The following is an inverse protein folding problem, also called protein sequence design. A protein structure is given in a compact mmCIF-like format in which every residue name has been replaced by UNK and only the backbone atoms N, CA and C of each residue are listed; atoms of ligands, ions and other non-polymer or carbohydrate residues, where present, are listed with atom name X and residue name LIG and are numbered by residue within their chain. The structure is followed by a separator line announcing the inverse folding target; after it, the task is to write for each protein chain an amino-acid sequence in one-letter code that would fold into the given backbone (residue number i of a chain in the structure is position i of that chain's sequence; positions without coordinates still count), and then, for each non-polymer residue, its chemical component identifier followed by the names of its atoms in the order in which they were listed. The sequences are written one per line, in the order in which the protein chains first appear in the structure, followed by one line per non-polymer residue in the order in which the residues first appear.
data_IF_926038002196
#
_entry.id   IF_926038002196
#
_cell.length_a   1.000
_cell.length_b   1.000
_cell.length_c   1.000
_cell.angle_alpha   90.00
_cell.angle_beta   90.00
_cell.angle_gamma   90.00
#
_symmetry.space_group_name_H-M   'P 1'
#
loop_
_entity.id
_entity.type
_entity.pdbx_description
1 polymer ?
#
# COMPACT_ATOMS: atom_id res chain seq x y z
N UNK A 1 -2.62 10.36 20.64
CA UNK A 1 -1.62 11.04 19.72
C UNK A 1 -0.61 10.30 19.22
N UNK A 2 -0.21 9.69 19.49
CA UNK A 2 0.97 8.37 18.56
C UNK A 2 0.35 7.52 17.78
N UNK A 3 -0.80 6.69 18.24
CA UNK A 3 -1.38 5.80 17.27
C UNK A 3 -1.98 6.69 16.08
N UNK A 4 -2.63 8.14 16.02
CA UNK A 4 -3.16 8.75 14.91
C UNK A 4 -1.97 9.07 14.13
N UNK A 5 -0.98 9.56 14.37
CA UNK A 5 -0.06 9.79 13.56
C UNK A 5 0.78 8.70 13.14
N UNK A 6 0.92 7.49 14.28
CA UNK A 6 1.30 6.13 12.96
C UNK A 6 0.23 5.38 12.18
N UNK A 7 -0.93 5.86 12.04
CA UNK A 7 -2.24 5.59 11.18
C UNK A 7 -1.69 6.11 10.71
N UNK A 8 -1.55 7.56 10.14
CA UNK A 8 -1.46 8.33 9.09
C UNK A 8 0.05 7.90 8.39
N UNK A 9 0.72 7.65 9.30
CA UNK A 9 2.06 7.11 8.49
C UNK A 9 1.90 5.61 7.95
N UNK A 10 1.40 5.08 7.91
CA UNK A 10 1.08 3.81 7.54
C UNK A 10 0.18 3.58 6.27
N UNK A 11 -0.77 5.35 6.52
CA UNK A 11 -2.17 4.89 5.36
C UNK A 11 -1.01 5.35 4.16
N UNK A 12 -0.21 6.62 4.54
CA UNK A 12 0.59 7.22 3.99
C UNK A 12 1.62 6.08 2.92
N UNK A 13 2.25 5.08 3.51
CA UNK A 13 3.08 4.45 2.91
C UNK A 13 1.98 3.27 2.24
N UNK A 14 1.04 2.78 2.46
CA UNK A 14 0.54 1.90 1.92
C UNK A 14 -0.19 2.55 0.58
N UNK A 15 -0.73 3.69 0.58
CA UNK A 15 -1.22 4.58 -0.77
C UNK A 15 0.46 4.88 -1.23
N UNK A 16 1.34 5.21 -0.51
CA UNK A 16 2.95 5.55 -1.54
C UNK A 16 3.36 4.16 -2.15
N UNK A 17 2.82 2.84 -1.49
CA UNK A 17 3.52 1.16 -2.09
C UNK A 17 2.67 1.37 -3.43
N UNK A 18 1.05 1.57 -3.25
CA UNK A 18 0.28 1.50 -4.50
C UNK A 18 0.46 2.40 -5.52
N UNK A 19 0.69 3.48 -5.29
CA UNK A 19 1.27 4.23 -6.22
C UNK A 19 2.25 4.36 -7.09
N UNK A 20 3.38 3.45 -6.28
CA UNK A 20 4.52 3.52 -7.29
C UNK A 20 4.39 2.00 -7.79
N UNK A 21 3.42 1.39 -8.01
CA UNK A 21 3.50 0.15 -8.84
C UNK A 21 2.23 0.22 -9.57
N UNK A 22 1.68 1.55 -9.72
CA UNK A 22 0.57 1.91 -10.64
C UNK A 22 -0.66 1.67 -10.39
N UNK A 23 -1.54 1.28 -8.60
CA UNK A 23 -2.31 1.33 -8.42
C UNK A 23 -2.75 2.60 -7.32
N UNK A 24 -4.26 2.77 -8.11
CA UNK A 24 -4.74 3.96 -7.10
C UNK A 24 -5.76 3.58 -6.35
N UNK A 25 -5.51 3.43 -5.10
CA UNK A 25 -6.28 2.87 -4.44
C UNK A 25 -8.00 3.32 -4.16
N UNK A 26 -7.96 4.69 -4.17
CA UNK A 26 -9.29 5.06 -3.95
C UNK A 26 -9.73 5.30 -5.30
N UNK A 27 -9.31 4.84 -5.97
CA UNK A 27 -9.88 4.75 -7.55
C UNK A 27 -10.80 3.43 -7.38
N UNK A 28 -9.74 2.31 -6.83
CA UNK A 28 -10.46 1.12 -6.94
C UNK A 28 -11.64 0.99 -5.89
N UNK A 29 -11.60 1.87 -4.89
CA UNK A 29 -12.40 1.87 -4.19
C UNK A 29 -13.46 2.20 -4.33
N UNK A 30 -13.47 3.11 -5.53
CA UNK A 30 -14.68 4.41 -6.07
C UNK A 30 -15.26 2.92 -6.60
N UNK A 31 -14.70 2.45 -7.58
CA UNK A 31 -14.86 1.72 -8.71
C UNK A 31 -15.45 0.17 -8.21
N UNK A 32 -15.48 -0.30 -6.85
CA UNK A 32 -15.83 -1.17 -6.54
C UNK A 32 -14.87 -2.23 -6.31
N UNK A 33 -13.84 -2.30 -6.90
CA UNK A 33 -13.07 -3.43 -6.92
C UNK A 33 -12.00 -3.90 -5.49
N UNK A 34 -12.06 -2.66 -4.56
CA UNK A 34 -11.86 -3.53 -3.31
C UNK A 34 -13.35 -2.70 -2.72
N UNK A 35 -13.20 -3.41 -1.24
CA UNK A 35 -14.24 -2.18 -0.03
C UNK A 35 -13.56 -1.97 0.29
N UNK A 36 -14.35 -1.02 1.65
CA UNK A 36 -13.38 -0.37 2.58
C UNK A 36 -12.62 -1.38 3.77
N UNK A 37 -13.16 -2.24 3.93
CA UNK A 37 -13.14 -3.19 4.67
C UNK A 37 -11.84 -3.80 4.11
N UNK A 38 -11.70 -4.10 2.74
CA UNK A 38 -10.70 -4.40 2.21
C UNK A 38 -9.16 -3.57 2.50
N UNK A 39 -9.87 -2.25 2.39
CA UNK A 39 -8.86 -1.00 2.37
C UNK A 39 -7.98 -0.73 3.75
N UNK A 40 -9.39 -1.15 4.85
CA UNK A 40 -9.06 -0.57 6.21
C UNK A 40 -7.69 -2.27 6.80
N UNK A 41 -8.22 -3.07 5.71
CA UNK A 41 -7.18 -4.51 6.06
C UNK A 41 -6.23 -4.23 5.63
N UNK A 42 -5.65 -3.38 4.30
CA UNK A 42 -4.44 -3.15 4.31
C UNK A 42 -3.57 -2.41 4.46
N UNK A 43 -4.55 -1.46 5.43
CA UNK A 43 -3.61 -0.16 6.23
C UNK A 43 -3.20 -1.14 7.33
N UNK A 44 -4.04 -2.06 7.85
CA UNK A 44 -3.62 -3.09 8.88
C UNK A 44 -2.60 -3.97 9.17
N UNK A 45 -2.26 -4.63 7.99
CA UNK A 45 -1.10 -5.57 7.82
C UNK A 45 -0.11 -4.51 7.18
N UNK A 46 -0.54 -3.50 6.21
CA UNK A 46 1.05 -2.83 6.68
C UNK A 46 1.54 -1.81 7.54
N UNK A 47 0.73 -2.07 8.36
CA UNK A 47 0.95 -1.04 10.50
C UNK A 47 1.38 -2.42 10.43
N UNK A 48 1.45 -3.94 11.01
CA UNK A 48 2.15 -4.72 11.34
C UNK A 48 2.91 -5.33 10.64
N UNK A 49 3.11 -5.02 9.23
CA UNK A 49 4.50 -5.35 8.33
C UNK A 49 5.44 -4.90 9.28
N UNK A 50 6.81 -5.62 9.44
CA UNK A 50 7.94 -6.18 9.96
C UNK A 50 9.26 -5.61 9.67
N UNK A 51 8.44 -4.68 7.89
CA UNK A 51 10.04 -4.33 7.32
C UNK A 51 9.42 -2.94 7.16
N UNK A 52 9.12 -2.06 7.64
CA UNK A 52 8.51 -0.81 7.82
C UNK A 52 10.06 0.15 7.75
N UNK A 53 11.11 -0.26 7.77
CA UNK A 53 12.81 0.94 6.87
C UNK A 53 12.71 0.33 5.75
N UNK A 54 12.90 -1.08 5.78
CA UNK A 54 13.05 -1.54 4.39
C UNK A 54 12.11 -0.85 3.28
N UNK A 55 10.95 -0.63 3.52
CA UNK A 55 10.10 -0.49 2.81
C UNK A 55 10.35 1.61 3.06
N UNK A 56 10.00 1.84 3.86
CA UNK A 56 10.80 3.70 3.53
C UNK A 56 11.43 3.86 2.71
N UNK A 57 12.93 2.82 2.78
CA UNK A 57 14.10 3.02 1.88
C UNK A 57 13.50 2.47 0.42
N UNK A 58 12.73 1.58 0.39
CA UNK A 58 12.57 1.30 -1.15
C UNK A 58 11.44 2.22 -1.92
N UNK A 59 10.48 2.94 -0.82
CA UNK A 59 9.85 3.80 -1.27
C UNK A 59 10.79 5.21 -1.80
N UNK A 60 11.76 5.56 -1.23
CA UNK A 60 12.96 6.57 -1.25
C UNK A 60 13.00 6.35 -2.35
N UNK A 61 13.69 5.34 -3.23
CA UNK A 61 14.49 5.08 -4.81
C UNK A 61 13.05 4.78 -5.69
N UNK A 62 12.49 4.14 -5.21
CA UNK A 62 10.99 3.78 -6.24
C UNK A 62 9.94 4.18 -6.01
N UNK A 63 9.40 5.51 -5.47
CA UNK A 63 8.01 6.11 -5.30
C UNK A 63 8.28 6.71 -6.47
N UNK A 64 8.65 7.36 -7.35
CA UNK A 64 8.24 8.13 -8.69
C UNK A 64 7.46 7.01 -9.57
N UNK A 65 7.85 5.75 -9.40
CA UNK A 65 7.41 4.18 -10.27
C UNK A 65 8.27 3.29 -10.63
N UNK A 66 7.65 1.70 -10.14
CA UNK A 66 8.06 0.69 -10.03
C UNK A 66 7.45 -0.12 -11.08
N UNK A 67 8.15 -1.17 -10.88
CA UNK A 67 7.11 -2.28 -12.28
C UNK A 67 6.45 -3.36 -11.19
N UNK A 68 6.99 -3.35 -10.01
CA UNK A 68 6.35 -4.60 -9.19
C UNK A 68 7.06 -3.76 -7.61
N UNK A 69 5.80 -3.96 -6.63
CA UNK A 69 6.40 -3.73 -5.24
C UNK A 69 7.36 -4.97 -4.56
N UNK A 70 8.23 -5.06 -3.50
CA UNK A 70 8.83 -5.74 -2.75
C UNK A 70 8.72 -6.72 -2.52
N UNK A 71 9.04 -7.70 -2.99
CA UNK A 71 8.56 -9.12 -2.92
C UNK A 71 8.06 -9.08 -0.64
N UNK A 72 8.78 -8.61 0.45
CA UNK A 72 8.51 -8.42 1.65
C UNK A 72 6.87 -7.81 1.89
N UNK A 73 6.58 -7.17 1.10
CA UNK A 73 5.15 -6.69 1.45
C UNK A 73 4.40 -7.09 1.05
N UNK A 74 3.60 -6.37 2.54
CA UNK A 74 2.50 -7.22 2.99
C UNK A 74 1.14 -7.14 2.48
N UNK A 75 1.19 -6.54 1.46
CA UNK A 75 -0.22 -6.01 0.81
C UNK A 75 0.04 -6.43 -1.07
N UNK A 76 1.42 -7.07 -1.10
CA UNK A 76 1.48 -7.68 -2.49
C UNK A 76 0.69 -8.09 -3.11
N UNK A 77 0.27 -9.23 -2.37
CA UNK A 77 -1.00 -9.72 -3.16
C UNK A 77 -1.91 -9.51 -4.14
N UNK A 78 -2.71 -8.06 -2.53
CA UNK A 78 -3.72 -7.02 -3.42
C UNK A 78 -3.28 -6.13 -4.33
N UNK A 79 -2.18 -5.93 -4.27
CA UNK A 79 -1.58 -4.68 -5.25
C UNK A 79 -1.74 -5.91 -6.75
N UNK A 80 -1.20 -6.37 -6.37
CA UNK A 80 -1.12 -7.91 -7.93
C UNK A 80 -2.27 -7.89 -8.68
N UNK A 81 -3.26 -8.53 -7.76
CA UNK A 81 -4.56 -8.32 -8.40
C UNK A 81 -5.25 -6.90 -8.96
N UNK A 82 -5.10 -5.84 -8.32
CA UNK A 82 -5.52 -4.37 -8.26
C UNK A 82 -5.15 -4.21 -10.01
N UNK A 83 -3.67 -4.64 -10.31
CA UNK A 83 -2.68 -4.35 -11.44
C UNK A 83 -3.15 -5.28 -12.65
N UNK A 84 -3.45 -6.51 -12.15
CA UNK A 84 -4.29 -7.65 -13.64
C UNK A 84 -5.55 -6.89 -13.64
N UNK A 85 -6.54 -6.15 -13.17
CA UNK A 85 -7.58 -5.71 -13.26
C UNK A 85 -7.75 -4.92 -14.63
N UNK A 86 -6.78 -4.69 -14.60
CA UNK A 86 -6.54 -3.40 -16.07
C UNK A 86 -7.30 -3.92 -17.20
#
# INVERSE_FOLDING_TARGET
MEETGRLSRHFWMTQGMARAVGVNLNTALQEGRISRSDYAQAIAECCHCAYHQRCLDWLAVNGAGADRQPAFCAIGPMLDRLREVK
#
